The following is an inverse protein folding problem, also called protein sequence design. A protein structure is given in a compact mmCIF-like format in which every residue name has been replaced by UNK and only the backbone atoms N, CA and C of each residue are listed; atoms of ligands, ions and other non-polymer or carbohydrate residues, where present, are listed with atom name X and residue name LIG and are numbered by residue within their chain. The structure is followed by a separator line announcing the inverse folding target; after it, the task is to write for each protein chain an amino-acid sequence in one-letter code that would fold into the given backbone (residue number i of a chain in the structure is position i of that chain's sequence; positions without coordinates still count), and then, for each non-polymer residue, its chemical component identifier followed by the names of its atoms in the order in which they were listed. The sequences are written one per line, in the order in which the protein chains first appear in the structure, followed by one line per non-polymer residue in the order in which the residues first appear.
data_IF_638057432760
#
_entry.id   IF_638057432760
#
_cell.length_a   1.000
_cell.length_b   1.000
_cell.length_c   1.000
_cell.angle_alpha   90.00
_cell.angle_beta   90.00
_cell.angle_gamma   90.00
#
_symmetry.space_group_name_H-M   'P 1'
#
loop_
_entity.id
_entity.type
_entity.pdbx_description
1 polymer ?
#
# COMPACT_ATOMS: atom_id res chain seq x y z
N UNK A 1 -11.93 2.22 23.30
CA UNK A 1 -13.45 2.36 22.51
C UNK A 1 -13.74 1.21 21.42
N UNK A 2 -14.17 0.27 21.47
CA UNK A 2 -14.95 -0.20 20.42
C UNK A 2 -15.19 -0.41 19.52
N UNK A 3 -14.58 0.51 18.60
CA UNK A 3 -15.28 1.08 17.89
C UNK A 3 -15.52 -0.20 16.65
N UNK A 4 -16.84 -0.58 16.24
CA UNK A 4 -17.58 -1.69 15.61
C UNK A 4 -17.84 -1.25 14.45
N UNK A 5 -16.86 -1.61 13.41
CA UNK A 5 -17.49 -1.45 11.96
C UNK A 5 -17.98 -1.78 11.56
N UNK A 6 -19.31 -1.10 11.26
CA UNK A 6 -20.40 -1.63 10.54
C UNK A 6 -20.21 -1.92 9.01
N UNK A 7 -21.17 -2.94 9.06
CA UNK A 7 -21.29 -3.01 6.91
C UNK A 7 -22.14 -1.40 6.40
N UNK A 8 -21.49 -0.83 5.41
CA UNK A 8 -21.69 0.21 4.64
C UNK A 8 -22.86 -0.29 4.10
N UNK A 9 -23.60 1.03 4.34
CA UNK A 9 -24.91 0.82 3.27
C UNK A 9 -25.25 0.41 1.61
N UNK A 10 -23.67 1.09 1.10
CA UNK A 10 -23.59 0.92 -0.28
C UNK A 10 -22.70 -0.48 -0.13
N UNK A 11 -22.48 -1.62 0.51
CA UNK A 11 -21.68 -2.65 0.42
C UNK A 11 -21.31 -3.17 -1.02
N UNK A 12 -22.56 -2.88 -1.09
CA UNK A 12 -22.79 -4.35 -2.59
C UNK A 12 -22.79 -2.75 -3.78
N UNK A 13 -22.09 -2.28 -3.88
CA UNK A 13 -21.98 -1.06 -4.90
C UNK A 13 -20.63 0.11 -4.85
N UNK A 14 -19.59 -0.61 -4.83
CA UNK A 14 -18.27 0.33 -4.09
C UNK A 14 -17.71 1.45 -4.68
N UNK A 15 -18.38 1.98 -6.49
CA UNK A 15 -18.40 2.83 -6.99
C UNK A 15 -18.89 4.20 -6.29
N UNK A 16 -20.36 3.47 -5.69
CA UNK A 16 -20.97 4.77 -5.20
C UNK A 16 -20.81 4.56 -3.65
N UNK A 17 -20.46 4.04 -2.98
CA UNK A 17 -19.68 3.82 -1.40
C UNK A 17 -18.07 4.57 -1.81
N UNK A 18 -17.36 4.89 -2.65
CA UNK A 18 -16.39 5.37 -2.92
C UNK A 18 -16.57 7.38 -3.64
N UNK A 19 -17.50 7.51 -4.02
CA UNK A 19 -17.78 8.67 -4.86
C UNK A 19 -18.22 9.50 -3.59
N UNK A 20 -18.85 8.78 -2.26
CA UNK A 20 -19.75 9.54 -0.79
C UNK A 20 -18.16 9.45 0.15
N UNK A 21 -17.37 8.90 0.09
CA UNK A 21 -16.57 8.82 1.12
C UNK A 21 -15.14 10.04 0.53
N UNK A 22 -15.02 9.60 -0.71
CA UNK A 22 -14.05 11.06 -1.27
C UNK A 22 -14.49 12.27 -1.04
N UNK A 23 -15.78 12.80 -0.85
CA UNK A 23 -16.01 14.20 -0.68
C UNK A 23 -15.45 14.58 0.84
N UNK A 24 -15.36 14.13 1.96
CA UNK A 24 -14.66 14.23 3.15
C UNK A 24 -13.01 13.76 3.42
N UNK A 25 -12.36 13.46 2.32
CA UNK A 25 -11.08 13.18 2.20
C UNK A 25 -10.46 14.30 1.83
N UNK A 26 -8.87 14.43 2.62
CA UNK A 26 -8.47 15.58 2.37
C UNK A 26 -7.18 14.55 1.02
N UNK A 27 -6.92 14.98 0.29
CA UNK A 27 -5.62 14.39 -1.02
C UNK A 27 -4.81 14.91 -0.67
N UNK A 28 -3.66 13.89 -0.16
CA UNK A 28 -1.87 14.30 -0.37
C UNK A 28 -1.14 13.29 -1.14
N UNK A 29 -0.85 14.87 -2.21
CA UNK A 29 0.12 14.12 -2.95
C UNK A 29 1.70 13.97 -2.34
N UNK A 30 2.13 12.62 -2.20
CA UNK A 30 3.06 12.32 -1.69
C UNK A 30 4.45 12.41 -3.05
N UNK A 31 5.32 12.99 -2.68
CA UNK A 31 6.48 12.46 -3.59
C UNK A 31 7.60 11.85 -2.68
N UNK A 32 7.31 10.71 -3.06
CA UNK A 32 8.21 9.20 -2.10
C UNK A 32 9.59 9.30 -3.31
N UNK A 33 10.59 8.90 -2.52
CA UNK A 33 12.00 8.38 -2.65
C UNK A 33 11.95 7.31 -2.22
N UNK A 34 13.22 6.57 -3.19
CA UNK A 34 13.68 5.25 -2.39
C UNK A 34 14.61 5.67 -1.01
N UNK A 35 14.30 4.68 0.23
CA UNK A 35 15.24 5.60 0.99
C UNK A 35 16.30 4.53 1.17
N UNK A 36 17.64 5.60 0.88
CA UNK A 36 18.55 5.62 1.02
C UNK A 36 19.44 4.96 2.00
N UNK A 37 19.20 5.22 3.36
CA UNK A 37 19.91 5.55 4.21
C UNK A 37 19.47 3.55 5.06
N UNK A 38 20.19 3.41 5.80
CA UNK A 38 20.28 1.79 6.80
C UNK A 38 19.39 1.96 7.79
N UNK A 39 18.40 0.93 7.89
CA UNK A 39 17.59 0.57 8.67
C UNK A 39 18.15 1.08 10.22
N UNK A 40 16.99 1.42 11.09
CA UNK A 40 17.79 1.68 12.37
C UNK A 40 17.91 0.45 13.21
N UNK A 41 18.35 0.05 14.44
CA UNK A 41 18.47 -1.41 15.19
C UNK A 41 17.51 -1.77 15.28
N UNK A 42 16.18 -1.86 15.90
CA UNK A 42 15.34 -1.61 16.32
C UNK A 42 13.64 -1.76 15.34
N UNK A 43 13.92 -1.39 14.15
CA UNK A 43 13.41 -1.77 13.26
C UNK A 43 13.71 -2.48 11.70
N UNK A 44 12.70 -2.90 10.97
CA UNK A 44 12.51 -3.76 9.92
C UNK A 44 12.23 -2.60 8.49
N UNK A 45 12.59 -3.16 7.38
CA UNK A 45 12.36 -2.38 6.34
C UNK A 45 11.42 -3.78 5.36
N UNK A 46 10.54 -3.39 5.30
CA UNK A 46 9.23 -4.32 4.24
C UNK A 46 9.53 -3.31 2.65
N UNK A 47 10.03 -5.14 2.21
CA UNK A 47 9.84 -4.59 0.41
C UNK A 47 8.72 -5.44 -0.06
N UNK A 48 7.94 -4.52 -0.15
CA UNK A 48 6.73 -5.33 -0.86
C UNK A 48 6.26 -4.72 -2.25
N UNK A 49 5.99 -5.95 -2.93
CA UNK A 49 5.75 -6.35 -4.28
C UNK A 49 4.27 -6.71 -4.42
N UNK A 50 3.71 -6.19 -5.82
CA UNK A 50 2.38 -6.83 -5.92
C UNK A 50 2.11 -7.38 -7.46
N UNK A 51 1.29 -8.17 -7.73
CA UNK A 51 0.87 -8.66 -9.20
C UNK A 51 2.03 -8.73 -10.02
N UNK A 52 3.28 -9.45 -9.50
CA UNK A 52 3.93 -9.49 -10.84
C UNK A 52 3.84 -10.50 -11.94
N UNK A 53 2.67 -11.38 -11.79
CA UNK A 53 2.33 -11.68 -12.41
C UNK A 53 3.85 -12.88 -13.61
N UNK A 54 4.03 -13.35 -12.58
CA UNK A 54 5.32 -13.59 -12.89
C UNK A 54 6.77 -13.80 -14.00
N UNK A 55 6.23 -12.23 -14.46
CA UNK A 55 7.12 -11.31 -14.77
C UNK A 55 8.27 -10.50 -14.21
N UNK A 56 8.55 -11.33 -13.42
CA UNK A 56 9.55 -10.63 -12.80
C UNK A 56 11.22 -10.57 -13.51
N UNK A 57 11.22 -11.19 -14.59
CA UNK A 57 12.39 -10.94 -15.65
C UNK A 57 11.76 -9.70 -16.62
N UNK A 58 11.07 -8.86 -16.27
CA UNK A 58 10.89 -7.70 -17.13
C UNK A 58 10.37 -6.50 -16.55
N UNK A 59 10.88 -6.63 -15.23
CA UNK A 59 11.36 -5.43 -13.96
C UNK A 59 12.16 -4.69 -14.83
N UNK A 60 12.35 -3.75 -14.98
CA UNK A 60 13.33 -2.61 -15.69
C UNK A 60 13.89 -1.57 -14.41
N UNK A 61 13.51 -1.57 -13.22
CA UNK A 61 13.68 -0.80 -11.92
C UNK A 61 14.58 -1.95 -11.25
N UNK A 62 15.27 -1.48 -10.22
CA UNK A 62 16.27 -2.02 -8.80
C UNK A 62 14.98 -2.48 -7.84
N UNK A 63 15.05 -3.44 -7.23
CA UNK A 63 14.14 -4.01 -5.77
C UNK A 63 15.39 -3.19 -5.55
N UNK A 64 14.65 -2.50 -4.24
CA UNK A 64 15.85 -1.79 -3.17
C UNK A 64 16.09 -2.73 -2.07
N UNK A 65 17.11 -2.22 -1.40
CA UNK A 65 17.33 -3.31 -0.09
C UNK A 65 16.58 -3.35 0.92
N UNK A 66 15.99 -4.40 1.57
CA UNK A 66 15.09 -4.32 2.87
C UNK A 66 15.29 -6.27 3.72
N UNK A 67 14.58 -5.77 4.71
CA UNK A 67 14.89 -7.10 5.55
C UNK A 67 13.86 -8.27 5.57
N UNK A 68 12.59 -7.63 4.98
CA UNK A 68 12.03 -8.32 4.74
C UNK A 68 11.15 -8.33 3.46
N UNK A 69 10.84 -9.14 2.49
CA UNK A 69 10.20 -9.02 1.20
C UNK A 69 8.80 -10.12 1.15
N UNK A 70 7.94 -8.96 0.72
CA UNK A 70 6.43 -9.87 0.91
C UNK A 70 5.85 -9.38 -0.45
N UNK A 71 5.40 -10.62 -1.12
CA UNK A 71 4.94 -10.77 -2.51
C UNK A 71 3.53 -10.62 -2.45
N UNK A 72 2.65 -9.49 -2.40
CA UNK A 72 1.25 -10.06 -2.39
C UNK A 72 0.76 -10.53 -3.59
N UNK A 73 -0.18 -11.60 -3.46
CA UNK A 73 -0.63 -12.30 -4.37
C UNK A 73 -1.77 -12.33 -4.43
#
# INVERSE_FOLDING_TARGET
MDSKIRIHHLTNNPTAAWKEIAKGQKILKLNVKIPVKPVDSNKVRFVCMSDTHSLIRNIMFDIPDGDVFYPCR
#
